data_IF_627264749205
#
_entry.id   IF_627264749205
#
_cell.length_a   1.000
_cell.length_b   1.000
_cell.length_c   1.000
_cell.angle_alpha   90.00
_cell.angle_beta   90.00
_cell.angle_gamma   90.00
#
_symmetry.space_group_name_H-M   'P 1'
#
loop_
_entity.id
_entity.type
_entity.pdbx_description
1 polymer ?
#
# COMPACT_ATOMS: atom_id res chain seq x y z
N UNK A 1 -10.85 22.92 7.50
CA UNK A 1 -9.93 23.70 7.78
C UNK A 1 -8.62 23.10 6.65
N UNK A 2 -7.87 23.17 6.36
CA UNK A 2 -6.55 22.87 5.68
C UNK A 2 -5.17 22.99 6.35
N UNK A 3 -5.71 20.98 7.13
CA UNK A 3 -4.94 20.71 7.86
C UNK A 3 -3.17 20.64 7.40
N UNK A 4 -2.29 20.36 7.99
CA UNK A 4 -0.73 20.25 7.60
C UNK A 4 0.07 19.66 8.82
N UNK A 5 -0.36 19.16 9.70
CA UNK A 5 0.02 18.18 10.55
C UNK A 5 -1.30 17.65 11.64
N UNK A 6 -0.93 16.40 12.04
CA UNK A 6 -2.00 15.98 13.06
C UNK A 6 -0.59 15.56 14.29
N UNK A 7 -0.97 15.38 15.18
CA UNK A 7 -0.40 14.53 16.60
C UNK A 7 -1.37 13.69 17.33
N UNK A 8 -1.26 12.57 17.74
CA UNK A 8 -1.74 11.83 18.59
C UNK A 8 -1.93 12.16 19.96
N UNK A 9 -2.86 12.50 20.97
CA UNK A 9 -2.28 13.00 22.64
C UNK A 9 -1.69 12.14 23.20
N UNK A 10 -2.17 11.06 23.06
CA UNK A 10 -1.08 9.86 23.90
C UNK A 10 0.35 9.37 23.13
N UNK A 11 1.20 10.46 21.89
CA UNK A 11 2.00 10.00 21.33
C UNK A 11 1.69 8.58 20.66
N UNK A 12 0.89 8.08 20.16
CA UNK A 12 0.72 7.61 18.99
C UNK A 12 1.54 7.48 17.10
N UNK A 13 1.91 7.12 16.85
CA UNK A 13 2.80 7.34 15.17
C UNK A 13 1.12 6.92 14.21
N UNK A 14 1.25 7.91 13.14
CA UNK A 14 0.81 6.86 11.97
C UNK A 14 1.73 6.22 11.06
N UNK A 15 2.05 5.16 10.35
CA UNK A 15 2.81 4.50 9.32
C UNK A 15 1.63 4.36 8.34
N UNK A 16 2.09 5.25 7.56
CA UNK A 16 1.05 5.31 5.74
C UNK A 16 1.66 4.19 4.62
N UNK A 17 1.06 3.59 4.26
CA UNK A 17 0.77 2.55 3.12
C UNK A 17 1.47 2.87 1.78
N UNK A 18 1.42 4.11 1.52
CA UNK A 18 1.36 4.85 0.57
C UNK A 18 0.33 4.99 -0.67
N UNK A 19 0.20 5.18 -1.88
CA UNK A 19 -0.48 5.45 -3.03
C UNK A 19 -1.58 6.89 -2.08
N UNK A 20 -0.62 7.40 -2.15
CA UNK A 20 -1.55 9.04 -1.17
C UNK A 20 -2.31 10.16 -2.85
N UNK A 21 -1.70 9.60 -3.77
CA UNK A 21 -2.40 10.16 -4.91
C UNK A 21 -3.52 9.92 -5.57
N UNK A 22 -3.95 10.12 -6.97
CA UNK A 22 -5.08 9.96 -7.61
C UNK A 22 -6.34 10.12 -7.23
N UNK A 23 -6.77 9.82 -8.59
CA UNK A 23 -8.78 8.99 -8.23
C UNK A 23 -9.41 10.09 -7.39
N UNK A 24 -8.89 10.32 -5.93
CA UNK A 24 -9.67 10.84 -5.32
C UNK A 24 -9.65 12.42 -5.15
N UNK A 25 -10.56 13.44 -4.55
CA UNK A 25 -11.05 14.69 -4.77
C UNK A 25 -10.07 15.79 -4.37
N UNK A 26 -8.75 15.00 -3.67
CA UNK A 26 -8.38 16.19 -2.74
C UNK A 26 -6.48 15.53 -2.48
N UNK A 27 -5.82 15.26 -3.51
CA UNK A 27 -4.76 14.74 -3.26
C UNK A 27 -3.79 15.86 -2.42
N UNK A 28 -3.75 16.81 -2.83
CA UNK A 28 -3.07 18.12 -2.28
C UNK A 28 -3.52 18.48 -1.06
N UNK A 29 -4.52 18.06 -0.42
CA UNK A 29 -5.02 17.95 1.03
C UNK A 29 -4.31 16.68 1.53
N UNK A 30 -3.78 15.20 1.39
CA UNK A 30 -3.50 14.38 1.30
C UNK A 30 -1.83 14.81 1.97
N UNK A 31 -1.34 14.84 1.09
CA UNK A 31 -0.30 15.40 0.77
C UNK A 31 0.68 16.43 1.91
N UNK A 32 -0.39 17.43 1.87
CA UNK A 32 0.24 18.42 2.91
C UNK A 32 -0.19 18.01 3.92
N UNK A 33 -1.21 17.19 4.58
CA UNK A 33 -1.29 16.53 5.85
C UNK A 33 -0.17 15.30 6.04
N UNK A 34 -0.32 14.57 5.27
CA UNK A 34 0.95 13.43 5.60
C UNK A 34 2.76 14.06 5.57
N UNK A 35 3.06 14.96 4.65
CA UNK A 35 4.19 15.21 4.74
C UNK A 35 3.84 16.19 5.98
N UNK A 36 3.30 16.89 6.42
CA UNK A 36 3.53 17.40 7.94
C UNK A 36 3.66 16.37 8.92
N UNK A 37 3.17 15.28 8.52
CA UNK A 37 3.30 14.98 9.91
C UNK A 37 4.25 14.03 9.98
N UNK A 38 4.87 13.72 8.53
CA UNK A 38 6.34 13.06 8.27
C UNK A 38 7.38 13.84 9.00
N UNK A 39 7.48 15.53 8.50
CA UNK A 39 8.26 16.04 9.42
C UNK A 39 8.53 16.77 10.31
N UNK A 40 6.94 16.31 11.31
CA UNK A 40 6.74 16.39 12.45
C UNK A 40 7.03 15.27 13.07
N UNK A 41 7.80 14.37 12.74
CA UNK A 41 7.83 13.41 13.51
C UNK A 41 6.69 12.54 14.30
N UNK A 42 5.47 12.78 13.59
CA UNK A 42 4.15 12.26 13.96
C UNK A 42 3.72 10.64 13.07
N UNK A 43 4.27 10.85 12.00
CA UNK A 43 4.35 9.79 10.88
C UNK A 43 5.21 9.32 10.54
N UNK A 44 5.20 8.41 9.88
CA UNK A 44 5.96 7.58 8.85
C UNK A 44 5.52 7.11 7.12
N UNK A 45 5.93 6.97 6.29
CA UNK A 45 5.49 6.49 5.08
C UNK A 45 6.13 5.83 4.28
N UNK A 46 5.71 4.84 3.54
CA UNK A 46 6.44 4.21 2.34
C UNK A 46 5.44 4.44 1.06
N UNK A 47 6.65 4.55 -0.18
CA UNK A 47 6.39 5.21 -1.00
C UNK A 47 4.99 4.35 -2.02
N UNK A 48 4.01 4.48 -2.62
CA UNK A 48 3.04 3.35 -3.44
C UNK A 48 3.31 4.09 -5.21
N UNK A 49 3.12 2.86 -6.00
CA UNK A 49 2.99 2.59 -7.67
C UNK A 49 2.80 4.04 -7.66
N UNK A 50 1.40 4.46 -7.25
CA UNK A 50 0.90 6.01 -7.88
C UNK A 50 2.24 7.54 -7.17
N UNK A 51 2.54 7.11 -6.27
CA UNK A 51 2.75 8.28 -5.85
C UNK A 51 4.48 8.65 -6.87
N UNK A 52 5.23 7.13 -7.13
CA UNK A 52 6.34 6.99 -7.60
C UNK A 52 6.34 7.29 -9.26
N UNK A 53 5.18 7.25 -9.51
CA UNK A 53 4.45 7.80 -10.96
C UNK A 53 4.42 9.27 -11.42
N UNK A 54 3.78 10.02 -9.84
CA UNK A 54 3.29 10.45 -9.99
C UNK A 54 4.95 11.85 -10.14
N UNK A 55 5.81 11.27 -8.98
CA UNK A 55 7.05 12.16 -8.65
C UNK A 55 7.79 11.94 -10.33
N UNK A 56 7.79 11.00 -10.66
CA UNK A 56 8.37 11.15 -12.39
C UNK A 56 7.83 12.24 -13.25
N UNK A 57 6.44 12.16 -12.93
CA UNK A 57 5.36 13.30 -13.93
C UNK A 57 6.39 14.82 -13.48
N UNK A 58 6.28 14.90 -12.02
CA UNK A 58 6.85 16.30 -11.49
C UNK A 58 7.99 16.23 -12.00
N UNK A 59 8.84 15.11 -12.29
CA UNK A 59 9.87 14.79 -13.30
C UNK A 59 10.44 15.75 -14.40
N UNK A 60 9.55 15.82 -15.03
CA UNK A 60 9.24 15.79 -16.48
C UNK A 60 9.23 14.83 -17.61
N UNK A 61 8.92 13.30 -16.58
CA UNK A 61 8.82 12.33 -17.46
C UNK A 61 7.41 12.19 -18.33
N UNK A 62 7.70 11.62 -19.38
CA UNK A 62 6.59 11.35 -20.22
C UNK A 62 6.09 10.03 -19.17
N UNK A 63 4.92 10.03 -19.23
CA UNK A 63 3.61 9.07 -18.39
C UNK A 63 2.92 8.97 -19.00
N UNK A 64 1.81 8.06 -19.29
CA UNK A 64 0.24 8.10 -19.48
C UNK A 64 -0.09 8.27 -17.89
N UNK A 65 -1.06 9.56 -18.01
CA UNK A 65 -1.88 10.19 -17.84
C UNK A 65 -3.17 9.22 -17.56
N UNK A 66 -3.28 7.67 -16.42
CA UNK A 66 -4.26 7.45 -16.27
C UNK A 66 -4.36 6.89 -14.59
N UNK A 67 -5.34 6.04 -14.56
CA UNK A 67 -5.94 5.75 -13.44
C UNK A 67 -5.80 6.74 -12.18
N UNK A 68 -6.33 8.34 -12.39
CA UNK A 68 -6.84 9.10 -11.72
C UNK A 68 -4.82 10.25 -11.53
N UNK A 69 -4.26 9.59 -12.10
CA UNK A 69 -2.95 10.93 -12.53
C UNK A 69 -3.41 12.39 -12.78
N UNK A 70 -4.06 12.12 -14.14
CA UNK A 70 -4.81 13.58 -14.57
C UNK A 70 -5.72 14.46 -13.51
N UNK A 71 -6.58 13.63 -12.48
CA UNK A 71 -7.14 13.96 -11.48
C UNK A 71 -5.85 14.79 -10.71
N UNK A 72 -4.92 14.35 -10.69
CA UNK A 72 -3.83 14.57 -9.30
C UNK A 72 -3.11 16.15 -9.83
N UNK A 73 -2.88 16.27 -11.34
CA UNK A 73 -2.10 16.84 -12.08
C UNK A 73 -3.01 17.99 -11.92
N UNK A 74 -4.13 17.96 -12.48
CA UNK A 74 -5.69 19.35 -12.58
C UNK A 74 -5.35 19.85 -11.04
N UNK A 75 -5.48 19.00 -9.71
CA UNK A 75 -5.40 19.66 -8.65
C UNK A 75 -3.99 20.25 -8.49
N UNK A 76 -3.44 19.67 -8.59
CA UNK A 76 -2.01 20.19 -8.57
C UNK A 76 -1.98 22.03 -9.07
N UNK A 77 -1.93 22.08 -10.19
CA UNK A 77 -2.23 23.34 -11.41
C UNK A 77 -3.03 24.21 -10.47
N UNK A 78 -4.32 23.68 -10.33
CA UNK A 78 -5.04 24.84 -9.34
C UNK A 78 -3.96 25.57 -8.09
N UNK A 79 -3.71 24.45 -7.15
CA UNK A 79 -2.44 24.91 -6.07
C UNK A 79 -1.47 25.88 -6.71
N UNK A 80 -1.02 25.95 -7.66
CA UNK A 80 -0.03 26.50 -8.20
C UNK A 80 -0.57 28.00 -8.61
N UNK A 81 -1.92 27.52 -9.08
CA UNK A 81 -2.56 29.13 -9.96
C UNK A 81 -2.91 29.46 -8.61
N UNK A 82 -3.37 29.22 -7.54
CA UNK A 82 -3.43 29.89 -6.15
C UNK A 82 -2.11 30.61 -5.45
N UNK A 83 -0.94 30.21 -6.15
CA UNK A 83 0.30 30.88 -5.64
C UNK A 83 1.58 29.98 -4.74
N UNK A 84 0.90 29.17 -4.58
CA UNK A 84 1.77 27.52 -4.31
C UNK A 84 2.92 26.87 -4.89
N UNK A 85 3.71 27.79 -5.68
CA UNK A 85 4.72 27.51 -7.12
C UNK A 85 5.25 26.45 -6.79
N UNK A 86 5.99 26.42 -5.16
CA UNK A 86 6.75 25.56 -4.24
C UNK A 86 6.58 24.29 -4.24
N UNK A 87 5.28 24.08 -4.10
CA UNK A 87 4.43 22.80 -3.64
C UNK A 87 4.97 21.88 -4.27
N UNK A 88 4.47 21.50 -5.93
CA UNK A 88 5.22 20.79 -6.94
C UNK A 88 6.75 19.94 -6.59
N UNK A 89 7.21 20.84 -6.24
CA UNK A 89 9.21 20.69 -5.97
C UNK A 89 9.03 19.98 -3.98
N UNK A 90 8.22 20.58 -4.00
CA UNK A 90 8.24 19.81 -2.54
C UNK A 90 7.77 18.54 -2.09
N UNK A 91 6.41 17.99 -3.16
CA UNK A 91 5.80 17.30 -2.92
C UNK A 91 6.88 15.79 -3.60
N UNK A 92 7.49 16.21 -4.66
CA UNK A 92 8.21 15.20 -5.23
C UNK A 92 9.51 15.01 -4.57
N UNK A 93 10.34 15.98 -3.60
CA UNK A 93 11.49 15.67 -3.07
C UNK A 93 10.69 14.74 -2.22
N UNK A 94 9.65 14.92 -1.44
CA UNK A 94 8.95 13.73 -0.62
C UNK A 94 8.49 12.40 -1.13
N UNK A 95 8.56 12.40 -2.03
CA UNK A 95 8.44 11.42 -2.23
C UNK A 95 9.31 10.62 -2.85
N UNK A 96 10.14 11.07 -3.68
CA UNK A 96 11.46 10.58 -3.66
C UNK A 96 12.53 10.24 -2.39
N UNK A 97 11.95 10.64 -1.92
CA UNK A 97 13.07 10.89 -0.25
C UNK A 97 12.16 9.34 0.66
N UNK A 98 10.98 9.02 0.06
CA UNK A 98 10.14 7.56 1.16
C UNK A 98 10.95 6.72 0.60
N UNK A 99 11.09 5.70 1.64
CA UNK A 99 11.67 4.68 1.66
C UNK A 99 10.69 3.44 0.68
N UNK A 100 10.94 2.01 0.35
CA UNK A 100 10.32 1.40 -0.05
C UNK A 100 9.63 0.14 0.87
N UNK A 101 10.15 -0.05 1.98
CA UNK A 101 9.78 -0.77 3.06
C UNK A 101 10.08 -0.25 4.20
N UNK A 102 9.27 -0.43 5.46
CA UNK A 102 9.57 -0.31 6.89
C UNK A 102 10.05 -1.51 7.90
N UNK A 103 10.91 -1.20 8.19
CA UNK A 103 11.15 -2.64 9.45
C UNK A 103 11.60 -1.77 10.48
N UNK A 104 10.23 -2.26 11.36
CA UNK A 104 9.90 -1.77 12.94
C UNK A 104 10.03 -2.39 14.12
N UNK A 105 10.42 -1.96 14.96
CA UNK A 105 10.20 -2.75 16.41
C UNK A 105 11.00 -4.20 16.01
N UNK A 106 12.31 -4.03 16.20
CA UNK A 106 13.39 -4.67 16.07
C UNK A 106 12.72 -6.31 15.13
N UNK A 107 12.48 -5.94 13.80
CA UNK A 107 12.13 -6.87 13.28
C UNK A 107 10.43 -7.84 13.31
N UNK A 108 9.95 -7.08 14.40
CA UNK A 108 8.67 -7.46 14.64
C UNK A 108 7.33 -7.15 13.69
N UNK A 109 7.71 -5.84 12.51
CA UNK A 109 6.59 -5.24 11.70
C UNK A 109 7.47 -4.74 10.73
N UNK A 110 6.83 -5.33 9.77
CA UNK A 110 7.27 -4.91 8.27
C UNK A 110 6.33 -4.16 7.76
N UNK A 111 6.18 -3.00 7.20
CA UNK A 111 5.69 -1.96 6.31
C UNK A 111 6.06 -1.63 4.94
N UNK A 112 5.08 -2.35 3.87
CA UNK A 112 5.39 -1.85 2.38
C UNK A 112 4.18 -2.02 1.68
N UNK A 113 3.98 -1.15 0.46
CA UNK A 113 2.70 -0.70 -0.26
C UNK A 113 2.06 -2.40 -0.87
N UNK A 114 2.80 -2.84 -1.37
CA UNK A 114 2.09 -4.43 -2.18
C UNK A 114 2.30 -5.52 -1.21
N UNK A 115 3.25 -5.14 0.14
CA UNK A 115 3.48 -6.21 1.08
C UNK A 115 4.94 -6.49 0.49
N UNK A 116 5.71 -7.74 1.29
CA UNK A 116 7.09 -7.88 1.02
C UNK A 116 7.36 -9.18 1.67
N UNK A 117 7.77 -10.26 1.25
CA UNK A 117 8.43 -11.73 1.27
C UNK A 117 9.37 -11.71 2.29
N UNK A 118 9.14 -12.80 3.60
CA UNK A 118 10.24 -12.72 4.27
C UNK A 118 12.00 -12.37 3.81
N UNK A 119 12.30 -12.96 2.79
CA UNK A 119 13.79 -13.20 1.94
C UNK A 119 13.95 -11.96 1.88
N UNK A 120 12.96 -10.53 1.64
CA UNK A 120 13.58 -9.23 1.33
C UNK A 120 13.70 -8.14 2.06
N UNK A 121 12.97 -8.79 3.57
CA UNK A 121 12.71 -7.84 4.78
C UNK A 121 14.45 -6.90 5.04
N UNK A 122 14.55 -5.76 5.09
CA UNK A 122 15.49 -4.80 5.08
C UNK A 122 16.41 -5.04 4.14
N UNK A 123 16.75 -5.88 3.25
CA UNK A 123 17.29 -5.77 2.22
C UNK A 123 17.38 -4.51 1.03
N UNK A 124 18.40 -4.29 0.29
CA UNK A 124 17.62 -3.02 -0.80
C UNK A 124 18.50 -3.19 -1.87
N UNK A 125 17.20 -3.78 -3.04
CA UNK A 125 17.84 -4.22 -4.12
C UNK A 125 16.55 -4.11 -5.36
N UNK A 126 17.02 -3.52 -6.51
CA UNK A 126 15.74 -3.15 -7.86
C UNK A 126 14.99 -4.34 -7.94
N UNK A 127 15.10 -5.35 -7.36
CA UNK A 127 14.11 -6.87 -6.88
C UNK A 127 13.06 -6.14 -5.72
N UNK A 128 13.90 -5.75 -4.71
CA UNK A 128 13.24 -5.63 -3.59
C UNK A 128 12.64 -4.34 -3.63
N UNK A 129 12.96 -3.31 -4.49
CA UNK A 129 12.14 -2.26 -4.73
C UNK A 129 10.32 -2.52 -5.59
N UNK A 130 10.66 -3.66 -6.81
CA UNK A 130 9.89 -3.76 -7.49
C UNK A 130 8.73 -4.58 -7.09
N UNK A 131 9.20 -5.64 -6.40
CA UNK A 131 8.23 -6.41 -5.10
C UNK A 131 7.26 -5.33 -4.12
N UNK A 132 7.74 -4.11 -3.43
CA UNK A 132 7.34 -3.56 -2.85
C UNK A 132 6.33 -2.39 -3.39
N UNK A 133 6.52 -1.95 -4.43
CA UNK A 133 6.02 -1.15 -5.63
C UNK A 133 4.53 -1.73 -6.27
N UNK A 134 5.06 -3.12 -6.28
CA UNK A 134 4.14 -3.41 -7.69
C UNK A 134 3.68 -5.45 -7.39
N UNK A 135 4.32 -5.85 -5.99
CA UNK A 135 3.91 -7.42 -5.60
C UNK A 135 4.50 -8.26 -6.61
N UNK A 136 4.11 -9.37 -6.12
CA UNK A 136 4.89 -10.93 -6.66
C UNK A 136 4.50 -10.92 -8.34
N UNK A 137 5.14 -10.23 -9.01
CA UNK A 137 4.28 -10.06 -10.44
C UNK A 137 4.88 -11.36 -11.32
N UNK A 138 3.84 -12.10 -11.75
CA UNK A 138 4.74 -13.83 -12.81
C UNK A 138 4.98 -12.96 -14.37
N UNK A 139 4.83 -11.97 -15.26
CA UNK A 139 5.22 -11.31 -16.40
C UNK A 139 4.48 -11.42 -17.30
N UNK A 140 3.25 -12.40 -17.06
CA UNK A 140 1.67 -11.95 -17.64
C UNK A 140 0.56 -10.84 -17.08
N UNK A 141 0.01 -10.76 -18.23
CA UNK A 141 -1.07 -9.95 -18.27
C UNK A 141 -2.29 -10.75 -18.19
N UNK A 142 -3.07 -9.59 -17.61
CA UNK A 142 -4.70 -10.42 -18.02
C UNK A 142 -4.96 -9.77 -19.35
N UNK A 143 -6.25 -10.14 -19.98
CA UNK A 143 -7.18 -9.38 -21.36
C UNK A 143 -7.47 -8.29 -20.84
N UNK A 144 -7.35 -7.95 -19.72
CA UNK A 144 -7.65 -6.28 -19.58
C UNK A 144 -6.50 -5.35 -19.48
N UNK A 145 -5.36 -6.30 -19.66
CA UNK A 145 -4.08 -5.29 -19.33
C UNK A 145 -3.21 -5.39 -18.24
N UNK A 146 -3.98 -5.87 -17.03
CA UNK A 146 -3.40 -5.92 -15.44
C UNK A 146 -2.11 -6.77 -15.54
N UNK A 147 -0.81 -6.58 -15.07
CA UNK A 147 -0.37 -7.43 -14.23
C UNK A 147 -0.84 -8.80 -13.36
N UNK A 148 -0.64 -9.77 -14.06
CA UNK A 148 -1.22 -11.08 -13.05
C UNK A 148 0.30 -10.73 -11.93
N UNK A 149 -0.43 -11.40 -10.50
CA UNK A 149 0.76 -11.72 -9.53
C UNK A 149 -0.36 -13.07 -8.76
N UNK A 150 1.12 -13.39 -7.90
CA UNK A 150 0.63 -14.79 -7.05
C UNK A 150 0.51 -14.26 -5.85
N UNK A 151 -0.10 -14.65 -5.20
CA UNK A 151 -0.68 -14.45 -3.74
C UNK A 151 0.50 -14.67 -2.69
N UNK A 152 1.58 -14.16 -2.68
CA UNK A 152 2.62 -14.33 -2.28
C UNK A 152 2.50 -14.37 -0.37
N UNK A 153 1.31 -14.06 -0.21
CA UNK A 153 0.79 -13.55 1.30
C UNK A 153 0.22 -15.16 1.85
N UNK A 154 0.04 -15.83 0.78
CA UNK A 154 -1.09 -17.28 0.93
C UNK A 154 0.54 -18.08 1.25
N UNK A 155 1.68 -17.74 0.78
CA UNK A 155 3.28 -18.78 1.14
C UNK A 155 4.07 -17.93 2.28
N UNK A 156 3.34 -16.58 3.17
CA UNK A 156 4.21 -16.42 4.10
C UNK A 156 4.07 -17.42 5.38
N UNK A 157 5.22 -17.67 5.30
CA UNK A 157 5.73 -18.50 6.95
C UNK A 157 6.66 -17.37 7.93
N UNK A 158 7.05 -15.75 7.81
CA UNK A 158 7.64 -15.05 8.64
C UNK A 158 7.20 -15.23 9.57
N UNK A 159 8.14 -14.05 10.67
CA UNK A 159 7.61 -14.23 12.34
C UNK A 159 7.03 -12.66 12.21
N UNK A 160 7.74 -11.69 11.48
CA UNK A 160 7.19 -10.59 11.41
C UNK A 160 5.44 -9.95 10.61
N UNK A 161 4.64 -9.20 11.10
CA UNK A 161 3.49 -9.02 11.17
C UNK A 161 3.76 -7.85 9.46
N UNK A 162 3.46 -8.09 8.53
CA UNK A 162 3.44 -7.51 7.27
C UNK A 162 2.34 -6.66 6.96
N UNK A 163 2.05 -5.46 7.36
CA UNK A 163 0.66 -4.75 6.74
C UNK A 163 1.22 -3.82 5.36
N UNK A 164 0.53 -3.72 4.23
CA UNK A 164 0.25 -3.39 3.16
C UNK A 164 -0.97 -2.94 2.61
N UNK A 165 -0.93 -2.13 1.81
CA UNK A 165 -2.21 -1.55 0.66
C UNK A 165 -1.84 -1.77 -0.55
N UNK A 166 -2.42 -2.23 -1.55
CA UNK A 166 -2.08 -1.96 -3.20
C UNK A 166 -2.86 -2.87 -4.13
N UNK A 167 -3.58 -3.63 -3.74
CA UNK A 167 -4.46 -4.52 -4.48
C UNK A 167 -5.56 -4.75 -3.41
N UNK A 168 -6.61 -3.63 -3.86
CA UNK A 168 -7.75 -3.08 -2.91
C UNK A 168 -8.50 -4.58 -2.25
N UNK A 169 -9.02 -4.50 -1.25
CA UNK A 169 -9.76 -5.65 -0.61
C UNK A 169 -10.87 -5.40 -0.42
N UNK A 170 -12.09 -6.53 0.16
CA UNK A 170 -13.27 -6.06 0.02
C UNK A 170 -13.06 -6.00 1.75
N UNK A 171 -12.69 -6.41 2.57
CA UNK A 171 -12.13 -5.78 3.78
C UNK A 171 -10.82 -6.04 4.38
N UNK A 172 -9.97 -6.00 5.04
CA UNK A 172 -9.12 -5.88 6.11
C UNK A 172 -8.71 -7.10 6.61
N UNK A 173 -8.18 -8.55 6.38
CA UNK A 173 -8.27 -9.37 6.99
C UNK A 173 -6.85 -10.02 7.14
N UNK A 174 -6.53 -11.48 7.99
CA UNK A 174 -5.29 -11.58 7.99
C UNK A 174 -5.13 -12.64 6.97
N UNK A 175 -4.43 -12.92 6.14
CA UNK A 175 -3.54 -14.35 5.43
C UNK A 175 -2.09 -14.37 5.98
N UNK A 176 -2.01 -15.37 6.82
CA UNK A 176 -1.09 -15.64 8.08
C UNK A 176 -0.81 -14.81 8.55
N UNK A 177 0.79 -14.30 8.76
CA UNK A 177 1.00 -12.78 9.48
C UNK A 177 1.13 -11.98 8.50
N UNK A 178 0.04 -11.54 7.41
CA UNK A 178 -0.21 -10.29 6.93
C UNK A 178 -1.39 -10.09 7.06
N UNK A 179 -1.62 -8.35 6.40
CA UNK A 179 -2.55 -7.63 6.38
C UNK A 179 -2.55 -6.71 5.50
N UNK A 180 -3.75 -6.76 4.70
CA UNK A 180 -3.97 -5.87 3.35
C UNK A 180 -5.24 -4.73 4.59
N UNK A 181 -4.60 -3.90 4.65
CA UNK A 181 -5.57 -2.48 4.67
C UNK A 181 -6.05 -1.03 3.70
N UNK A 182 -6.11 -1.91 2.38
CA UNK A 182 -6.91 -1.05 1.60
C UNK A 182 -7.86 -1.91 1.37
N UNK A 183 -9.04 -1.07 1.70
CA UNK A 183 -10.19 -1.77 1.77
C UNK A 183 -10.68 -0.52 0.87
N UNK A 184 -10.32 -0.37 -0.43
CA UNK A 184 -10.77 0.31 -1.54
C UNK A 184 -11.70 1.81 -1.08
N UNK A 185 -11.30 2.41 -0.33
CA UNK A 185 -12.01 4.04 0.12
C UNK A 185 -11.97 4.47 -0.94
N UNK A 186 -11.20 4.93 -2.50
CA UNK A 186 -11.61 5.76 -2.93
C UNK A 186 -12.99 5.26 -4.38
N UNK A 187 -13.17 3.88 -3.98
CA UNK A 187 -13.86 3.29 -4.84
C UNK A 187 -15.23 3.50 -3.80
N UNK A 188 -15.57 3.97 -3.06
CA UNK A 188 -17.03 3.92 -1.75
C UNK A 188 -16.48 2.38 -0.72
N UNK A 189 -15.45 2.29 -0.61
CA UNK A 189 -15.29 1.14 0.54
C UNK A 189 -15.10 2.22 1.75
N UNK A 190 -14.06 2.05 2.80
CA UNK A 190 -13.05 2.75 3.39
C UNK A 190 -11.58 2.60 3.82
N UNK A 191 -11.05 3.62 4.37
CA UNK A 191 -9.76 4.17 4.77
C UNK A 191 -9.97 2.95 5.98
N UNK A 192 -8.88 2.23 6.10
CA UNK A 192 -8.85 1.23 7.24
C UNK A 192 -7.44 1.49 8.13
N UNK A 193 -6.92 1.25 8.70
CA UNK A 193 -5.78 1.49 9.91
C UNK A 193 -6.15 0.04 10.87
N UNK A 194 -4.64 -0.51 11.15
CA UNK A 194 -4.46 -1.40 11.93
C UNK A 194 -3.40 -0.81 12.81
N UNK A 195 -4.07 -0.75 14.17
CA UNK A 195 -3.70 -0.15 15.22
C UNK A 195 -2.40 -1.34 16.05
N UNK A 196 -1.49 -1.12 16.15
CA UNK A 196 -0.02 -1.87 16.38
C UNK A 196 0.38 -2.01 18.12
N UNK A 197 0.80 -2.54 18.60
CA UNK A 197 0.74 -4.05 18.82
C UNK A 197 -0.46 -4.76 18.94
N UNK A 198 -1.46 -3.83 18.92
CA UNK A 198 -3.03 -4.21 19.76
C UNK A 198 -3.16 -5.17 18.34
N UNK A 199 -3.60 -5.66 17.23
CA UNK A 199 -4.29 -5.95 15.66
C UNK A 199 -5.65 -5.77 15.50
N UNK A 200 -5.71 -4.75 16.39
CA UNK A 200 -6.95 -3.72 16.26
C UNK A 200 -7.16 -3.08 14.84
N UNK A 201 -8.79 -3.43 14.10
CA UNK A 201 -8.97 -2.35 13.04
C UNK A 201 -9.86 -1.27 13.56
N UNK A 202 -9.24 -0.04 13.04
CA UNK A 202 -9.97 1.07 12.49
C UNK A 202 -10.73 0.96 11.37
N UNK A 203 -11.58 1.97 11.14
CA UNK A 203 -12.05 1.79 9.71
C UNK A 203 -12.91 3.49 9.62
N UNK A 204 -12.76 4.22 8.71
CA UNK A 204 -14.09 5.08 8.41
C UNK A 204 -14.37 4.99 7.09
N UNK A 205 -15.82 4.67 6.75
CA UNK A 205 -16.66 4.56 5.58
C UNK A 205 -16.13 5.96 4.18
N UNK A 206 -16.36 5.52 3.49
CA UNK A 206 -15.81 6.33 2.34
C UNK A 206 -17.30 7.59 2.22
N UNK A 207 -17.04 9.21 2.08
CA UNK A 207 -17.71 9.78 1.68
C UNK A 207 -18.46 10.20 0.30
N UNK A 208 -17.97 8.46 0.02
CA UNK A 208 -18.70 8.60 -1.54
C UNK A 208 -17.88 7.56 -2.30
N UNK A 209 -18.01 7.30 -3.79
CA UNK A 209 -17.61 6.56 -4.70
C UNK A 209 -16.30 7.80 -5.80
N UNK A 210 -15.58 8.42 -5.59
CA UNK A 210 -14.85 8.68 -6.44
C UNK A 210 -13.91 8.14 -7.54
N UNK A 211 -14.06 6.87 -7.81
CA UNK A 211 -13.37 6.32 -9.04
C UNK A 211 -14.31 4.88 -9.00
N UNK A 212 -14.56 4.46 -10.59
CA UNK A 212 -14.96 3.03 -10.70
C UNK A 212 -14.07 2.30 -10.37
N UNK A 213 -14.85 0.91 -9.41
CA UNK A 213 -14.06 -0.83 -9.49
C UNK A 213 -13.03 -1.19 -11.04
N UNK A 214 -12.68 -0.86 -11.67
CA UNK A 214 -12.07 -1.07 -12.77
C UNK A 214 -11.71 -2.89 -12.85
N UNK A 215 -10.86 -3.59 -11.37
CA UNK A 215 -10.18 -4.74 -11.43
C UNK A 215 -11.42 -5.23 -10.26
N UNK A 216 -11.49 -6.87 -10.10
CA UNK A 216 -12.20 -7.78 -9.45
C UNK A 216 -11.15 -7.03 -7.41
N UNK A 217 -12.25 -7.19 -6.57
CA UNK A 217 -11.33 -7.01 -5.24
C UNK A 217 -11.12 -8.31 -4.58
N UNK A 218 -9.80 -8.03 -4.21
CA UNK A 218 -9.39 -9.38 -3.34
C UNK A 218 -10.73 -9.61 -2.56
N UNK A 219 -10.57 -11.00 -1.85
CA UNK A 219 -10.91 -11.54 -0.50
C UNK A 219 -9.93 -12.06 0.38
N UNK A 220 -9.17 -11.43 1.02
CA UNK A 220 -8.52 -12.46 2.04
C UNK A 220 -9.17 -13.45 2.52
N UNK A 221 -10.42 -13.78 2.86
CA UNK A 221 -10.69 -15.33 3.91
C UNK A 221 -11.02 -16.34 2.93
N UNK A 222 -10.85 -16.05 1.60
CA UNK A 222 -10.56 -16.84 0.36
C UNK A 222 -9.37 -17.21 -0.19
N UNK A 223 -8.40 -16.31 -0.13
CA UNK A 223 -6.79 -16.45 -0.22
C UNK A 223 -6.24 -17.08 1.16
N UNK A 224 -7.12 -17.17 2.54
CA UNK A 224 -6.34 -17.81 3.87
C UNK A 224 -7.12 -19.15 3.57
N UNK A 225 -8.42 -19.33 3.16
CA UNK A 225 -8.49 -20.95 3.06
C UNK A 225 -8.03 -21.51 2.35
N UNK A 226 -7.75 -20.99 0.75
CA UNK A 226 -6.92 -21.08 -0.42
C UNK A 226 -5.59 -22.04 0.40
N UNK A 227 -4.68 -21.33 1.16
CA UNK A 227 -3.28 -20.97 1.55
C UNK A 227 -3.46 -22.45 2.67
N UNK A 228 -4.35 -22.31 3.27
CA UNK A 228 -4.82 -23.21 4.62
C UNK A 228 -4.63 -24.82 4.20
N UNK A 229 -5.43 -25.45 2.88
CA UNK A 229 -5.74 -26.09 2.43
C UNK A 229 -4.37 -26.97 1.35
N UNK A 230 -3.79 -25.60 0.62
CA UNK A 230 -2.73 -26.23 0.20
C UNK A 230 -1.87 -27.23 0.83
N UNK A 231 -1.46 -26.07 2.34
CA UNK A 231 -0.55 -26.69 3.65
C UNK A 231 -1.24 -27.85 3.93
N UNK A 232 -2.28 -28.26 4.30
CA UNK A 232 -3.05 -29.53 4.60
C UNK A 232 -2.64 -30.48 3.53
N UNK A 233 -2.46 -30.39 1.87
CA UNK A 233 -2.31 -31.32 1.20
C UNK A 233 -1.01 -31.80 0.93
N UNK A 234 -0.20 -30.91 1.66
CA UNK A 234 1.51 -30.94 1.38
C UNK A 234 1.66 -31.91 2.81
N UNK A 235 1.01 -31.80 4.22
CA UNK A 235 1.45 -32.48 5.43
C UNK A 235 1.03 -34.03 4.86
N UNK A 236 0.25 -34.40 3.93
CA UNK A 236 -1.08 -36.02 3.88
C UNK A 236 -0.27 -36.51 3.14
N UNK A 237 0.99 -36.63 2.45
CA UNK A 237 1.74 -37.02 1.10
C UNK A 237 2.82 -37.68 1.97
N UNK A 238 3.58 -37.66 3.12
CA UNK A 238 4.42 -38.58 3.83
C UNK A 238 4.28 -39.21 4.40
N UNK A 239 2.88 -40.25 4.73
CA UNK A 239 3.16 -41.62 5.00
C UNK A 239 2.61 -42.35 4.28
N UNK A 240 3.69 -43.07 3.01
CA UNK A 240 3.19 -44.58 3.26
C UNK A 240 4.78 -44.96 2.63
N UNK A 241 5.99 -45.48 3.36
CA UNK A 241 7.03 -46.32 3.46
C UNK A 241 7.15 -47.28 4.53
N UNK A 242 6.10 -48.39 4.78
CA UNK A 242 6.66 -49.21 5.41
C UNK A 242 6.11 -50.68 5.97
N UNK A 243 6.38 -51.53 5.18
CA UNK A 243 5.35 -53.08 5.21
C UNK A 243 5.42 -53.80 3.67
N UNK A 244 6.58 -53.89 3.90
CA UNK A 244 6.66 -56.10 3.77
C UNK A 244 8.26 -56.03 3.23
#
# INVERSE_FOLDING_TARGET
GRPVGAVHPEGRRAVFVGDLVDRGPDSPGVLRLVMGMCAGGSAMAVAGNHDVKFARALGGAKVTLNHGLDKTMEQLDAVVAEGERGFPDAVRAFIEGLPEHLVLDGGALVIAHAGLKEAYHGRESGAVRSFALYGDVTGERTPQGFPVRRAWEAEYTGDAMVVYGHTPSVAAGWVNNTICVDTACVFGGSLTALRYPERELASVASGGTYAPITAPLRDPAEVAAKAAARAGAQSGTGGSLDGD
#
